data_IF_387437572120
#
_entry.id   IF_387437572120
#
_cell.length_a   1.000
_cell.length_b   1.000
_cell.length_c   1.000
_cell.angle_alpha   90.00
_cell.angle_beta   90.00
_cell.angle_gamma   90.00
#
_symmetry.space_group_name_H-M   'P 1'
#
loop_
_entity.id
_entity.type
_entity.pdbx_description
1 polymer ?
#
# COMPACT_ATOMS: atom_id res chain seq x y z
N UNK A 1 20.01 -13.36 -3.05
CA UNK A 1 19.00 -14.15 -2.94
C UNK A 1 18.13 -13.45 -3.37
N UNK A 2 16.96 -12.83 -4.31
CA UNK A 2 16.12 -12.08 -4.74
C UNK A 2 15.07 -12.04 -4.20
N UNK A 3 14.66 -11.56 -2.74
CA UNK A 3 13.05 -11.76 -2.31
C UNK A 3 12.50 -10.42 -2.93
N UNK A 4 11.72 -11.39 -4.38
CA UNK A 4 10.35 -10.17 -4.80
C UNK A 4 9.92 -10.46 -4.30
N UNK A 5 9.60 -9.70 -2.79
CA UNK A 5 7.77 -9.26 -2.64
C UNK A 5 7.55 -8.31 -3.97
N UNK A 6 6.82 -9.16 -4.60
CA UNK A 6 6.76 -8.83 -6.50
C UNK A 6 5.02 -7.55 -5.90
N UNK A 7 5.35 -6.52 -6.03
CA UNK A 7 4.48 -5.30 -5.54
C UNK A 7 3.23 -5.08 -5.35
N UNK A 8 2.86 -6.33 -5.12
CA UNK A 8 1.14 -6.68 -4.68
C UNK A 8 0.71 -7.98 -3.66
N UNK A 9 1.81 -8.50 -3.13
CA UNK A 9 1.58 -10.10 -2.68
C UNK A 9 3.01 -10.65 -2.59
N UNK A 10 2.98 -11.84 -1.50
CA UNK A 10 4.02 -12.70 -1.04
C UNK A 10 4.30 -13.84 -2.11
N UNK A 11 5.54 -13.77 -2.43
CA UNK A 11 5.80 -14.99 -3.92
C UNK A 11 5.77 -16.27 -2.45
N UNK A 12 4.89 -17.26 -3.94
CA UNK A 12 4.17 -18.54 -3.54
C UNK A 12 5.31 -18.79 -2.58
N UNK A 13 6.35 -19.36 -3.20
CA UNK A 13 7.91 -19.90 -2.48
C UNK A 13 8.46 -19.48 -1.39
N UNK A 14 8.31 -18.18 -1.25
CA UNK A 14 8.58 -17.62 0.06
C UNK A 14 7.49 -17.42 1.15
N UNK A 15 6.34 -17.91 0.94
CA UNK A 15 5.22 -18.23 1.19
C UNK A 15 5.14 -19.59 2.46
N UNK A 16 5.44 -19.97 1.00
CA UNK A 16 5.65 -21.67 1.58
C UNK A 16 7.06 -22.11 2.79
N UNK A 17 8.03 -21.58 2.29
CA UNK A 17 9.15 -21.86 3.22
C UNK A 17 9.06 -21.18 4.51
N UNK A 18 8.20 -20.04 4.33
CA UNK A 18 7.93 -19.48 5.80
C UNK A 18 7.13 -20.25 6.48
N UNK A 19 6.05 -21.06 5.67
CA UNK A 19 5.12 -22.12 6.60
C UNK A 19 5.54 -23.58 6.96
N UNK A 20 6.56 -23.44 6.46
CA UNK A 20 7.14 -24.88 6.59
C UNK A 20 8.76 -24.94 7.50
N UNK A 21 8.95 -23.60 8.12
CA UNK A 21 9.91 -23.53 8.75
C UNK A 21 11.38 -23.45 8.14
N UNK A 22 11.41 -23.30 6.76
CA UNK A 22 12.80 -23.66 5.82
C UNK A 22 13.97 -22.98 5.91
N UNK A 23 13.43 -21.29 6.76
CA UNK A 23 14.06 -20.40 6.97
C UNK A 23 14.77 -20.05 8.30
N UNK A 24 16.04 -19.87 8.45
CA UNK A 24 16.48 -19.07 9.84
C UNK A 24 15.99 -18.25 10.15
N UNK A 25 16.46 -17.96 11.44
CA UNK A 25 15.67 -16.89 11.53
C UNK A 25 16.04 -15.63 11.65
N UNK A 26 17.53 -15.80 11.31
CA UNK A 26 18.39 -14.60 10.51
C UNK A 26 17.34 -14.04 9.32
N UNK A 27 17.04 -15.06 8.28
CA UNK A 27 16.58 -14.88 7.21
C UNK A 27 15.07 -14.67 6.79
N UNK A 28 14.50 -14.88 7.88
CA UNK A 28 12.93 -14.75 8.38
C UNK A 28 13.14 -13.25 9.04
N UNK A 29 13.76 -12.97 9.73
CA UNK A 29 14.13 -11.61 10.45
C UNK A 29 14.21 -10.41 9.26
N UNK A 30 14.97 -10.94 7.78
CA UNK A 30 15.59 -10.25 7.02
C UNK A 30 14.08 -9.82 6.02
N UNK A 31 13.22 -11.04 5.67
CA UNK A 31 12.26 -10.77 4.84
C UNK A 31 11.21 -9.88 5.81
N UNK A 32 11.43 -9.98 6.86
CA UNK A 32 10.00 -8.91 7.87
C UNK A 32 10.31 -7.50 8.03
N UNK A 33 11.70 -7.82 8.31
CA UNK A 33 12.17 -6.02 7.89
C UNK A 33 12.01 -5.53 6.69
N UNK A 34 11.91 -6.24 5.40
CA UNK A 34 11.84 -5.80 4.01
C UNK A 34 10.49 -5.57 3.87
N UNK A 35 9.39 -6.60 4.74
CA UNK A 35 8.13 -5.70 4.61
C UNK A 35 7.63 -4.72 5.44
N UNK A 36 8.57 -4.43 6.41
CA UNK A 36 8.46 -3.32 7.44
C UNK A 36 8.60 -1.96 6.70
N UNK A 37 10.20 -1.88 5.99
CA UNK A 37 10.12 -0.55 4.85
C UNK A 37 9.58 -0.69 4.03
N UNK A 38 8.84 -1.49 3.07
CA UNK A 38 7.71 -1.72 2.22
C UNK A 38 6.56 -0.60 2.86
N UNK A 39 5.92 -1.65 4.49
CA UNK A 39 5.20 -0.90 4.53
C UNK A 39 5.07 0.29 4.78
N UNK A 40 6.54 0.96 5.35
CA UNK A 40 6.90 2.45 5.58
C UNK A 40 7.28 3.18 4.59
N UNK A 41 7.06 2.67 3.21
CA UNK A 41 6.87 3.51 2.40
C UNK A 41 5.71 3.52 1.69
N UNK A 42 5.06 2.69 1.82
CA UNK A 42 3.65 2.38 1.83
C UNK A 42 2.82 3.70 2.54
N UNK A 43 2.77 3.90 3.38
CA UNK A 43 2.43 4.50 4.31
C UNK A 43 2.90 6.06 4.47
N UNK A 44 4.21 6.37 3.73
CA UNK A 44 4.88 7.44 3.20
C UNK A 44 4.33 8.07 1.79
N UNK A 45 3.89 7.41 1.45
CA UNK A 45 3.57 7.35 -0.78
C UNK A 45 2.07 7.55 0.09
N UNK A 46 1.29 7.21 0.85
CA UNK A 46 0.11 7.33 1.11
C UNK A 46 -0.25 9.25 1.05
N UNK A 47 0.68 9.46 2.38
CA UNK A 47 0.99 10.66 3.06
C UNK A 47 0.64 11.67 1.71
N UNK A 48 1.79 11.69 1.14
CA UNK A 48 2.39 12.58 0.19
C UNK A 48 1.55 12.49 -0.62
N UNK A 49 0.80 11.45 -1.09
CA UNK A 49 -0.31 10.87 -2.14
C UNK A 49 -1.69 12.06 -1.74
N UNK A 50 -1.95 11.95 -0.88
CA UNK A 50 -2.85 12.63 -0.38
C UNK A 50 -2.94 13.98 -0.43
N UNK A 51 -1.92 14.62 0.30
CA UNK A 51 -1.30 15.95 0.53
C UNK A 51 -0.82 16.55 -1.12
N UNK A 52 -0.87 15.69 -1.92
CA UNK A 52 -0.63 16.63 -3.56
C UNK A 52 -2.29 16.06 -4.36
N UNK A 53 -3.03 15.21 -3.80
CA UNK A 53 -4.70 15.28 -3.82
C UNK A 53 -4.85 16.67 -3.45
N UNK A 54 -4.83 16.76 -2.03
CA UNK A 54 -5.33 18.12 -1.71
C UNK A 54 -5.10 19.54 -2.23
N UNK A 55 -4.17 19.66 -2.97
CA UNK A 55 -3.52 20.86 -3.51
C UNK A 55 -4.17 21.07 -5.08
N UNK A 56 -3.96 19.46 -5.64
CA UNK A 56 -4.82 19.51 -7.40
C UNK A 56 -6.35 20.26 -7.17
N UNK A 57 -7.19 19.49 -5.74
CA UNK A 57 -7.63 19.86 -5.88
C UNK A 57 -8.60 21.73 -5.55
N UNK A 58 -7.27 22.00 -4.34
CA UNK A 58 -7.62 23.54 -4.32
C UNK A 58 -6.90 24.29 -5.55
N UNK A 59 -6.51 24.03 -6.39
CA UNK A 59 -6.39 24.38 -7.66
C UNK A 59 -7.22 24.31 -8.30
N UNK A 60 -7.98 23.24 -8.22
CA UNK A 60 -8.97 23.03 -9.79
C UNK A 60 -10.07 23.74 -9.02
N UNK A 61 -10.70 24.29 -7.64
CA UNK A 61 -11.31 24.70 -7.30
C UNK A 61 -11.26 26.14 -7.55
N UNK A 62 -10.07 26.64 -7.18
CA UNK A 62 -10.06 28.14 -7.65
C UNK A 62 -9.74 27.95 -9.20
N UNK A 63 -9.60 27.59 -9.93
CA UNK A 63 -9.56 27.60 -11.52
C UNK A 63 -11.25 27.19 -12.28
N UNK A 64 -12.11 26.69 -11.38
CA UNK A 64 -13.92 27.16 -11.45
C UNK A 64 -14.21 28.12 -11.09
N UNK A 65 -14.01 28.33 -10.24
CA UNK A 65 -14.36 30.00 -10.21
C UNK A 65 -14.28 31.09 -11.00
N UNK A 66 -13.16 30.82 -12.23
CA UNK A 66 -12.72 31.48 -13.12
C UNK A 66 -13.16 31.22 -14.51
N UNK A 67 -13.93 30.34 -14.87
CA UNK A 67 -14.29 29.85 -15.88
C UNK A 67 -15.54 30.03 -16.39
N UNK A 68 -15.61 30.94 -17.42
CA UNK A 68 -16.48 31.61 -18.20
C UNK A 68 -16.86 30.24 -18.99
N UNK A 69 -18.22 30.21 -19.28
CA UNK A 69 -19.08 29.20 -20.05
C UNK A 69 -18.54 28.90 -21.26
N UNK A 70 -17.95 27.85 -21.87
CA UNK A 70 -17.92 26.83 -22.68
C UNK A 70 -17.20 25.41 -22.40
N UNK A 71 -17.89 24.70 -21.48
CA UNK A 71 -17.66 22.77 -21.05
C UNK A 71 -18.67 22.32 -21.75
N UNK A 72 -18.94 21.33 -22.68
CA UNK A 72 -19.70 20.25 -22.86
C UNK A 72 -20.52 19.21 -22.08
N UNK A 73 -19.44 19.35 -20.67
CA UNK A 73 -19.48 18.64 -19.32
C UNK A 73 -19.36 19.41 -17.84
N UNK A 74 -20.30 19.67 -17.17
CA UNK A 74 -20.38 20.50 -16.20
C UNK A 74 -19.33 19.83 -15.09
N UNK A 75 -18.34 20.80 -15.19
CA UNK A 75 -17.42 21.02 -13.73
C UNK A 75 -17.76 20.06 -13.06
N UNK A 76 -19.16 19.83 -12.78
CA UNK A 76 -19.44 18.76 -11.31
C UNK A 76 -19.25 17.03 -11.21
N UNK A 77 -19.54 16.88 -13.21
CA UNK A 77 -19.55 15.42 -13.59
C UNK A 77 -18.22 15.13 -13.86
N UNK A 78 -17.39 15.89 -14.04
CA UNK A 78 -15.17 15.70 -13.68
C UNK A 78 -15.06 14.98 -12.42
N UNK A 79 -15.61 16.72 -11.90
CA UNK A 79 -15.34 16.44 -10.16
C UNK A 79 -15.82 15.01 -9.37
N UNK A 80 -16.82 14.43 -9.52
CA UNK A 80 -17.70 13.26 -9.05
C UNK A 80 -16.39 12.01 -9.91
N UNK A 81 -16.27 11.77 -10.92
CA UNK A 81 -15.71 11.15 -11.65
C UNK A 81 -13.86 10.76 -11.23
N UNK A 82 -13.59 11.79 -10.80
CA UNK A 82 -12.19 11.90 -10.49
C UNK A 82 -12.38 11.77 -8.91
N UNK A 83 -12.98 11.21 -7.98
CA UNK A 83 -13.61 11.43 -6.62
C UNK A 83 -13.83 9.89 -6.81
N UNK A 84 -15.04 9.61 -7.60
CA UNK A 84 -14.75 7.78 -7.74
C UNK A 84 -13.24 6.96 -8.46
N UNK A 85 -12.99 8.00 -9.15
CA UNK A 85 -11.73 7.05 -10.00
C UNK A 85 -10.76 6.59 -8.40
N UNK A 86 -10.61 7.96 -7.55
CA UNK A 86 -9.48 8.22 -6.55
C UNK A 86 -9.70 6.98 -5.25
N UNK A 87 -10.97 7.02 -5.35
CA UNK A 87 -11.76 6.33 -3.95
C UNK A 87 -11.80 4.44 -4.81
N UNK A 88 -11.77 4.65 -5.75
CA UNK A 88 -11.60 3.32 -6.63
C UNK A 88 -9.65 2.33 -6.25
N UNK A 89 -8.97 3.61 -6.75
CA UNK A 89 -7.29 3.64 -6.56
C UNK A 89 -7.57 3.26 -5.18
N UNK A 90 -7.43 4.11 -4.03
CA UNK A 90 -7.54 3.95 -2.97
C UNK A 90 -7.82 2.39 -2.26
N UNK A 91 -8.97 2.32 -2.63
CA UNK A 91 -9.62 1.12 -2.41
C UNK A 91 -8.71 -0.40 -2.80
N UNK A 92 -8.68 -0.26 -4.04
CA UNK A 92 -7.69 -1.47 -3.95
C UNK A 92 -6.92 -1.71 -3.72
N UNK A 93 -5.81 -0.29 -3.90
CA UNK A 93 -4.30 -0.61 -2.75
C UNK A 93 -4.96 -0.70 -1.51
N UNK A 94 -5.78 -1.05 -0.87
CA UNK A 94 -6.04 -0.92 0.50
C UNK A 94 -6.43 -2.18 1.19
N UNK A 95 -6.99 -2.95 -0.05
CA UNK A 95 -7.29 -4.56 0.02
C UNK A 95 -5.94 -5.10 -0.66
N UNK A 96 -5.10 -4.86 -1.69
CA UNK A 96 -3.96 -5.43 -2.05
C UNK A 96 -2.89 -5.85 -0.92
N UNK A 97 -2.90 -4.56 -0.11
CA UNK A 97 -1.72 -4.44 0.85
C UNK A 97 -2.60 -4.80 2.41
N UNK A 98 -3.73 -5.01 2.58
CA UNK A 98 -4.35 -5.95 3.62
C UNK A 98 -4.13 -7.28 3.60
N UNK A 99 -4.36 -7.55 2.20
CA UNK A 99 -3.74 -9.79 1.94
C UNK A 99 -2.75 -9.36 2.07
N UNK A 100 -1.83 -8.44 1.33
CA UNK A 100 -0.23 -9.15 1.81
C UNK A 100 0.12 -9.15 3.21
N UNK A 101 -0.30 -8.09 4.04
CA UNK A 101 0.08 -7.89 5.67
C UNK A 101 -0.84 -9.36 5.88
N UNK A 102 -1.38 -9.82 5.82
CA UNK A 102 -2.09 -11.12 6.22
C UNK A 102 -1.46 -12.36 6.08
N UNK A 103 -0.76 -12.46 4.81
CA UNK A 103 0.11 -13.37 4.30
C UNK A 103 1.42 -13.75 4.77
N UNK A 104 1.89 -12.65 5.03
CA UNK A 104 3.09 -12.37 5.97
C UNK A 104 3.17 -13.16 7.11
N UNK A 105 1.79 -12.18 7.90
CA UNK A 105 1.81 -12.29 9.16
C UNK A 105 1.21 -14.43 9.72
N UNK A 106 0.17 -14.53 8.50
CA UNK A 106 -0.36 -16.29 8.50
C UNK A 106 0.84 -17.07 8.40
N UNK A 107 2.02 -16.49 7.76
CA UNK A 107 2.93 -17.41 7.35
C UNK A 107 4.34 -17.94 8.07
N UNK A 108 4.30 -16.61 9.14
CA UNK A 108 5.46 -16.27 10.31
C UNK A 108 4.67 -16.46 11.95
N UNK A 109 3.39 -16.89 11.91
CA UNK A 109 2.90 -17.27 12.58
C UNK A 109 3.15 -18.64 13.60
N UNK A 110 3.65 -19.42 12.78
CA UNK A 110 3.78 -20.27 13.35
C UNK A 110 5.16 -20.92 13.80
N UNK A 111 6.17 -20.65 13.02
CA UNK A 111 7.31 -20.60 13.67
C UNK A 111 8.35 -19.46 13.54
N UNK A 112 7.56 -18.26 13.28
CA UNK A 112 8.67 -17.18 13.80
C UNK A 112 8.07 -15.79 14.65
N UNK A 113 6.91 -16.39 15.29
CA UNK A 113 6.14 -15.75 16.17
C UNK A 113 7.29 -14.84 17.03
N UNK A 114 8.42 -14.82 17.36
CA UNK A 114 9.57 -14.54 18.12
C UNK A 114 10.26 -13.28 17.29
N UNK A 115 10.02 -13.15 16.40
CA UNK A 115 10.97 -12.75 15.01
C UNK A 115 10.00 -11.63 15.07
N UNK A 116 8.52 -11.53 14.76
CA UNK A 116 7.72 -10.49 14.69
C UNK A 116 7.32 -9.69 15.96
N UNK A 117 7.55 -10.16 17.45
CA UNK A 117 7.23 -9.75 18.17
C UNK A 117 9.24 -8.77 18.33
N UNK A 118 9.69 -9.41 18.43
CA UNK A 118 11.37 -8.64 18.45
C UNK A 118 11.09 -7.37 17.47
N UNK A 119 10.39 -7.57 16.02
CA UNK A 119 10.93 -6.33 14.87
C UNK A 119 9.78 -5.61 15.03
N UNK A 120 8.57 -5.95 16.29
CA UNK A 120 7.91 -4.94 16.37
C UNK A 120 8.12 -3.85 18.17
N UNK A 121 8.49 -4.38 18.72
CA UNK A 121 9.33 -4.18 19.73
C UNK A 121 10.40 -3.14 19.38
N UNK A 122 11.08 -3.53 18.51
CA UNK A 122 12.38 -2.31 18.10
C UNK A 122 11.28 -1.14 16.92
#
# INVERSE_FOLDING_TARGET
MVYIIGTTTLNKEVKRKLKTGQYSREEATFIYMEYLKLKKQRESGTKVAGISMALIWGLLYVLSLQGENNQTLSFSEYFLFLILLAGIVLFVYYLTFGIFKQQIHSAMKEHYTDVIEECKGR
#
